data_IF_409630651601
#
_entry.id   IF_409630651601
#
_cell.length_a   1.000
_cell.length_b   1.000
_cell.length_c   1.000
_cell.angle_alpha   90.00
_cell.angle_beta   90.00
_cell.angle_gamma   90.00
#
_symmetry.space_group_name_H-M   'P 1'
#
loop_
_entity.id
_entity.type
_entity.pdbx_description
1 polymer ?
#
# COMPACT_ATOMS: atom_id res chain seq x y z
N UNK A 1 -9.86 -17.56 8.97
CA UNK A 1 -9.46 -17.19 7.52
C UNK A 1 -8.66 -16.35 7.30
N UNK A 2 -7.18 -16.30 7.57
CA UNK A 2 -5.90 -15.42 7.40
C UNK A 2 -5.71 -14.62 6.17
N UNK A 3 -6.23 -13.00 6.58
CA UNK A 3 -5.84 -12.08 5.09
C UNK A 3 -4.80 -12.50 4.46
N UNK A 4 -4.10 -12.44 3.25
CA UNK A 4 -2.93 -12.52 2.64
C UNK A 4 -2.34 -11.39 3.15
N UNK A 5 -2.61 -10.93 3.09
CA UNK A 5 -1.88 -8.98 4.18
C UNK A 5 -1.32 -9.15 5.31
N UNK A 6 -1.68 -9.45 6.50
CA UNK A 6 -1.76 -10.15 7.31
C UNK A 6 -0.83 -11.79 7.51
N UNK A 7 -1.15 -12.20 6.40
CA UNK A 7 -0.55 -13.41 6.70
C UNK A 7 1.45 -13.39 5.80
N UNK A 8 1.37 -12.26 4.99
CA UNK A 8 2.33 -12.14 4.49
C UNK A 8 3.26 -11.41 5.48
N UNK A 9 3.15 -10.76 6.14
CA UNK A 9 3.51 -9.65 7.25
C UNK A 9 4.87 -11.29 8.22
N UNK A 10 4.41 -12.13 8.32
CA UNK A 10 5.22 -13.20 8.62
C UNK A 10 6.93 -13.31 8.08
N UNK A 11 6.53 -12.79 7.02
CA UNK A 11 7.89 -13.29 5.63
C UNK A 11 8.84 -11.71 6.13
N UNK A 12 8.26 -11.00 6.79
CA UNK A 12 8.99 -9.54 7.08
C UNK A 12 10.95 -10.06 7.76
N UNK A 13 10.77 -10.84 8.52
CA UNK A 13 11.86 -11.37 9.31
C UNK A 13 12.87 -11.96 8.37
N UNK A 14 11.96 -13.57 7.65
CA UNK A 14 13.11 -14.23 6.61
C UNK A 14 13.25 -13.78 5.21
N UNK A 15 12.40 -12.31 5.17
CA UNK A 15 13.20 -11.76 3.45
C UNK A 15 14.04 -10.50 4.11
N UNK A 16 14.25 -10.17 5.01
CA UNK A 16 15.08 -9.30 6.00
C UNK A 16 16.61 -10.18 5.88
N UNK A 17 16.70 -11.26 6.73
CA UNK A 17 17.68 -12.04 6.25
C UNK A 17 18.19 -12.76 5.10
N UNK A 18 17.57 -13.06 4.48
CA UNK A 18 17.75 -13.12 2.96
C UNK A 18 18.09 -12.04 2.61
N UNK A 19 17.80 -11.01 2.65
CA UNK A 19 18.64 -9.92 1.56
C UNK A 19 19.98 -9.39 2.67
N UNK A 20 20.25 -9.62 3.88
CA UNK A 20 21.22 -9.45 4.46
C UNK A 20 22.62 -10.88 4.05
N UNK A 21 22.05 -12.18 3.78
CA UNK A 21 22.73 -13.01 3.48
C UNK A 21 23.30 -12.74 1.68
N UNK A 22 22.41 -12.36 1.05
CA UNK A 22 22.29 -11.86 -0.40
C UNK A 22 23.88 -11.07 -0.73
N UNK A 23 23.10 -9.77 0.52
CA UNK A 23 24.83 -8.57 0.54
C UNK A 23 26.21 -9.27 0.77
N UNK A 24 25.54 -10.65 1.92
CA UNK A 24 26.94 -10.85 2.69
C UNK A 24 27.89 -12.12 1.43
N UNK A 25 26.85 -12.51 0.25
CA UNK A 25 27.37 -13.40 -0.62
C UNK A 25 27.86 -12.76 -1.95
N UNK A 26 27.37 -11.27 -2.09
CA UNK A 26 27.89 -10.21 -3.35
C UNK A 26 28.81 -9.64 -3.45
N UNK A 27 28.81 -9.11 -1.87
CA UNK A 27 29.87 -8.44 -1.21
C UNK A 27 29.09 -6.35 -1.60
N UNK A 28 28.18 -6.45 -1.80
CA UNK A 28 27.37 -5.04 -2.02
C UNK A 28 25.72 -5.42 -1.88
N UNK A 29 25.05 -4.59 -1.52
CA UNK A 29 23.97 -4.81 -1.27
C UNK A 29 23.08 -4.31 -3.02
N UNK A 30 21.80 -4.74 -2.69
CA UNK A 30 20.91 -4.35 -3.69
C UNK A 30 20.82 -3.18 -4.16
N UNK A 31 20.36 -2.78 -5.53
CA UNK A 31 20.70 -1.41 -5.57
C UNK A 31 19.12 -0.50 -5.28
N UNK A 32 17.93 -1.59 -5.18
CA UNK A 32 16.50 -1.58 -5.35
C UNK A 32 15.85 -2.88 -5.20
N UNK A 33 15.09 -2.77 -3.71
CA UNK A 33 13.81 -3.22 -3.72
C UNK A 33 12.57 -3.12 -4.22
N UNK A 34 12.16 -4.13 -5.20
CA UNK A 34 10.93 -3.81 -6.07
C UNK A 34 9.70 -4.60 -5.81
N UNK A 35 9.15 -4.20 -4.98
CA UNK A 35 7.59 -4.98 -4.20
C UNK A 35 6.31 -5.03 -4.92
N UNK A 36 5.34 -6.17 -4.78
CA UNK A 36 4.07 -5.73 -5.25
C UNK A 36 3.69 -4.92 -4.26
N UNK A 37 2.27 -4.43 -4.11
CA UNK A 37 1.64 -3.05 -3.17
C UNK A 37 0.97 -4.14 -2.58
N UNK A 38 0.88 -5.36 -2.23
CA UNK A 38 0.34 -6.26 -1.15
C UNK A 38 1.41 -6.63 -0.18
N UNK A 39 2.99 -6.57 -0.53
CA UNK A 39 3.92 -6.79 0.41
C UNK A 39 4.73 -4.97 0.64
N UNK A 40 3.71 -4.17 0.83
CA UNK A 40 4.34 -3.39 1.16
C UNK A 40 5.27 -2.68 2.06
N UNK A 41 4.66 -3.73 3.44
CA UNK A 41 5.73 -4.58 4.49
C UNK A 41 7.08 -4.28 4.14
N UNK A 42 7.53 -4.63 3.16
CA UNK A 42 8.81 -4.88 2.73
C UNK A 42 9.69 -3.29 2.70
N UNK A 43 9.10 -2.41 2.56
CA UNK A 43 9.57 -0.92 2.80
C UNK A 43 10.55 -0.63 3.50
N UNK A 44 9.53 -1.31 5.33
CA UNK A 44 10.29 -0.82 6.78
C UNK A 44 11.93 -2.05 6.29
N UNK A 45 12.16 -2.65 5.90
CA UNK A 45 13.37 -3.59 5.64
C UNK A 45 14.01 -2.95 4.91
N UNK A 46 13.61 -2.19 3.45
CA UNK A 46 14.69 -1.65 2.63
C UNK A 46 15.23 -0.23 3.58
N UNK A 47 14.17 0.16 4.05
CA UNK A 47 14.60 1.35 5.08
C UNK A 47 15.60 0.83 6.22
N UNK A 48 15.24 0.09 6.79
CA UNK A 48 16.31 -0.82 7.77
C UNK A 48 17.82 -0.75 7.44
N UNK A 49 17.68 -1.25 6.08
CA UNK A 49 18.79 -1.85 5.43
C UNK A 49 19.84 -0.24 4.45
N UNK A 50 19.15 0.35 4.53
CA UNK A 50 19.32 1.64 3.49
C UNK A 50 19.07 1.52 2.01
N UNK A 51 18.48 0.47 1.79
CA UNK A 51 18.22 0.15 0.23
C UNK A 51 16.79 1.05 -0.33
N UNK A 52 17.14 1.66 -1.54
CA UNK A 52 15.81 1.83 -2.26
C UNK A 52 14.96 0.96 -2.55
N UNK A 53 13.93 1.58 -2.06
CA UNK A 53 12.22 0.78 -2.61
C UNK A 53 11.53 1.10 -3.28
N UNK A 54 10.79 0.54 -4.31
CA UNK A 54 9.73 0.65 -5.44
C UNK A 54 8.72 -0.28 -4.96
N UNK A 55 7.59 0.38 -5.15
CA UNK A 55 6.09 -0.76 -5.17
C UNK A 55 5.57 -0.60 -6.70
N UNK A 56 5.54 -1.23 -7.25
CA UNK A 56 5.09 -2.49 -8.27
C UNK A 56 3.54 -2.25 -8.17
N UNK A 57 2.56 -1.65 -9.25
CA UNK A 57 1.18 -1.67 -9.02
C UNK A 57 1.03 -2.97 -10.24
N UNK A 58 0.49 -3.50 -10.12
CA UNK A 58 0.16 -4.67 -11.01
C UNK A 58 -1.45 -4.41 -11.73
N UNK A 59 -2.09 -3.06 -10.68
CA UNK A 59 -3.79 -3.09 -11.42
C UNK A 59 -3.63 -2.05 -12.20
N UNK A 60 -4.86 -1.66 -12.76
CA UNK A 60 -5.20 -0.47 -13.34
C UNK A 60 -4.86 1.29 -12.57
N UNK A 61 -4.42 1.81 -12.85
CA UNK A 61 -4.00 2.96 -12.42
C UNK A 61 -5.16 4.07 -11.53
N UNK A 62 -6.26 4.05 -12.63
CA UNK A 62 -7.33 4.45 -12.33
C UNK A 62 -7.69 3.40 -10.79
N UNK A 63 -8.04 2.48 -10.65
CA UNK A 63 -8.97 1.88 -10.00
C UNK A 63 -7.96 2.13 -8.76
N UNK A 64 -6.17 1.81 -8.47
CA UNK A 64 -5.33 2.16 -7.60
C UNK A 64 -5.97 3.28 -6.76
N UNK A 65 -5.25 4.67 -7.86
CA UNK A 65 -5.87 5.75 -7.46
C UNK A 65 -7.02 6.10 -6.85
N UNK A 66 -8.13 5.77 -7.46
CA UNK A 66 -9.05 5.55 -6.39
C UNK A 66 -9.27 5.19 -5.15
N UNK A 67 -8.78 3.57 -5.06
CA UNK A 67 -8.28 2.91 -3.91
C UNK A 67 -7.67 3.80 -2.74
N UNK A 68 -6.60 3.95 -3.19
CA UNK A 68 -6.06 4.79 -2.51
C UNK A 68 -6.20 6.40 -1.90
N UNK A 69 -7.00 7.36 -2.54
CA UNK A 69 -7.94 8.17 -2.31
C UNK A 69 -8.68 8.08 -1.78
N UNK A 70 -9.50 6.81 -1.76
CA UNK A 70 -10.77 6.87 -0.89
C UNK A 70 -10.29 6.35 0.66
N UNK A 71 -9.12 5.18 0.82
CA UNK A 71 -8.53 4.95 1.68
C UNK A 71 -7.95 6.10 2.64
N UNK A 72 -7.50 6.94 2.36
CA UNK A 72 -7.00 8.20 2.33
C UNK A 72 -8.04 9.27 3.11
N UNK A 73 -9.10 9.21 2.46
CA UNK A 73 -10.78 9.74 2.76
C UNK A 73 -11.27 8.89 3.92
N UNK A 74 -11.50 8.28 4.29
CA UNK A 74 -12.46 7.32 4.33
C UNK A 74 -13.80 7.86 5.54
N UNK A 75 -13.10 9.04 6.48
CA UNK A 75 -13.69 9.60 7.49
C UNK A 75 -15.01 10.59 6.67
N UNK A 76 -14.20 10.87 5.52
CA UNK A 76 -15.65 11.45 5.09
C UNK A 76 -16.50 11.16 4.46
N UNK A 77 -16.18 9.25 4.04
CA UNK A 77 -16.98 8.45 2.66
C UNK A 77 -17.90 7.62 4.26
N UNK A 78 -17.81 7.80 5.12
CA UNK A 78 -18.47 7.35 6.43
C UNK A 78 -19.64 7.90 6.66
N UNK A 79 -19.87 8.78 6.20
CA UNK A 79 -20.98 10.38 6.41
C UNK A 79 -22.18 8.94 5.28
N UNK A 80 -23.20 9.37 5.94
CA UNK A 80 -24.95 8.17 5.08
C UNK A 80 -25.14 8.73 3.78
N UNK A 81 -24.41 9.25 3.72
CA UNK A 81 -24.39 9.49 1.85
C UNK A 81 -24.25 8.17 0.96
N UNK A 82 -25.37 8.28 0.36
CA UNK A 82 -24.50 6.71 -0.80
C UNK A 82 -23.84 7.27 -1.92
N UNK A 83 -23.03 8.67 -2.22
CA UNK A 83 -22.45 8.82 -3.36
C UNK A 83 -21.79 9.87 -2.40
N UNK A 84 -20.10 9.32 -2.91
CA UNK A 84 -18.85 10.80 -2.18
C UNK A 84 -18.02 11.19 -3.57
N UNK A 85 -17.72 12.33 -3.38
CA UNK A 85 -16.63 12.70 -3.73
C UNK A 85 -14.83 12.53 -3.41
N UNK A 86 -14.23 12.56 -4.03
CA UNK A 86 -12.51 12.79 -3.77
C UNK A 86 -12.18 13.64 -4.25
N UNK A 87 -11.68 14.62 -3.07
CA UNK A 87 -10.90 15.59 -3.25
C UNK A 87 -9.50 16.29 -3.88
N UNK A 88 -8.51 14.86 -3.35
CA UNK A 88 -7.33 14.44 -4.11
C UNK A 88 -7.77 13.84 -5.67
N UNK A 89 -9.05 13.14 -5.95
CA UNK A 89 -8.65 13.09 -7.51
C UNK A 89 -10.59 13.21 -7.68
N UNK A 90 -10.36 14.25 -7.95
CA UNK A 90 -11.89 15.17 -8.61
C UNK A 90 -12.33 14.07 -10.29
N UNK A 91 -11.34 13.47 -10.76
CA UNK A 91 -11.15 12.83 -11.72
C UNK A 91 -12.25 11.24 -11.96
N UNK A 92 -12.22 11.21 -10.74
CA UNK A 92 -12.94 9.73 -10.37
C UNK A 92 -14.30 10.35 -10.16
N UNK A 93 -14.40 11.24 -10.20
CA UNK A 93 -16.40 11.90 -10.13
C UNK A 93 -17.06 11.29 -8.86
N UNK A 94 -18.33 10.79 -9.00
CA UNK A 94 -18.78 10.91 -8.29
C UNK A 94 -19.19 9.51 -7.52
N UNK A 95 -18.45 8.52 -6.02
CA UNK A 95 -18.44 7.32 -6.41
C UNK A 95 -19.49 6.71 -5.13
N UNK A 96 -20.39 5.72 -5.91
CA UNK A 96 -21.14 5.03 -4.61
C UNK A 96 -20.38 4.11 -4.32
N UNK A 97 -20.74 4.38 -2.72
CA UNK A 97 -20.33 2.95 -1.73
C UNK A 97 -20.76 1.84 -2.27
N UNK A 98 -21.66 1.26 -3.29
CA UNK A 98 -21.71 0.41 -3.27
C UNK A 98 -21.16 -0.17 -4.17
N UNK A 99 -20.29 0.29 -4.85
CA UNK A 99 -18.90 0.15 -6.14
C UNK A 99 -17.65 -0.38 -4.94
N UNK A 100 -17.61 -0.29 -3.41
CA UNK A 100 -16.87 -0.36 -3.26
C UNK A 100 -16.24 -1.76 -2.59
N UNK A 101 -14.73 -2.32 -2.63
CA UNK A 101 -14.85 -3.57 -1.95
C UNK A 101 -15.03 -3.39 -0.94
N UNK A 102 -15.48 -4.72 -0.44
CA UNK A 102 -15.67 -5.09 1.23
C UNK A 102 -14.68 -4.65 2.24
N UNK A 103 -13.44 -5.29 1.92
CA UNK A 103 -12.48 -4.29 2.54
C UNK A 103 -12.26 -2.97 2.47
N UNK A 104 -13.30 -2.33 2.05
CA UNK A 104 -13.01 -0.70 2.44
C UNK A 104 -13.98 -0.32 3.29
N UNK A 105 -15.47 -0.89 2.91
CA UNK A 105 -16.44 -0.77 3.82
C UNK A 105 -16.45 -0.86 5.18
N UNK A 106 -15.72 -1.93 5.51
CA UNK A 106 -15.39 -2.91 6.95
C UNK A 106 -14.04 -2.22 7.69
N UNK A 107 -13.56 -0.94 7.10
CA UNK A 107 -12.25 -0.60 8.16
C UNK A 107 -13.34 0.64 8.98
N UNK A 108 -13.18 -0.15 10.34
CA UNK A 108 -13.62 0.37 11.35
C UNK A 108 -12.05 1.39 12.38
N UNK A 109 -10.97 1.08 11.80
CA UNK A 109 -9.75 1.48 12.16
C UNK A 109 -9.28 2.29 10.87
N UNK A 110 -8.30 3.69 11.19
CA UNK A 110 -7.72 4.35 10.22
C UNK A 110 -6.55 3.37 9.87
N UNK A 111 -6.11 2.65 8.92
CA UNK A 111 -5.85 1.56 8.33
C UNK A 111 -4.68 1.60 8.64
N UNK A 112 -3.84 0.70 9.24
CA UNK A 112 -2.86 0.34 9.15
C UNK A 112 -1.88 0.30 8.10
N UNK A 113 -2.69 0.09 6.95
CA UNK A 113 -2.60 0.14 5.55
C UNK A 113 -1.60 1.63 5.28
N UNK A 114 -2.01 2.48 6.69
CA UNK A 114 -1.56 4.03 5.78
C UNK A 114 0.09 4.51 5.85
N UNK A 115 0.51 3.66 6.79
CA UNK A 115 1.96 3.64 6.70
C UNK A 115 2.73 3.54 4.93
N UNK A 116 2.22 2.15 4.87
CA UNK A 116 2.64 1.46 3.58
C UNK A 116 2.89 2.21 2.35
N UNK A 117 1.01 2.47 2.38
CA UNK A 117 0.23 2.99 0.85
C UNK A 117 0.80 4.59 1.28
N UNK A 118 0.73 5.40 2.21
CA UNK A 118 1.42 7.15 1.93
C UNK A 118 2.89 6.87 1.57
N UNK A 119 3.77 6.06 1.80
CA UNK A 119 5.22 5.62 1.00
C UNK A 119 4.88 5.47 -0.34
N UNK A 120 4.04 4.88 -0.75
CA UNK A 120 3.71 4.77 -2.38
C UNK A 120 2.92 5.90 -3.06
N UNK A 121 2.35 6.93 -2.09
CA UNK A 121 1.61 8.39 -2.83
C UNK A 121 3.21 9.12 -2.43
N UNK A 122 3.53 9.24 -1.80
CA UNK A 122 4.63 10.22 -1.33
C UNK A 122 5.65 9.59 -3.04
N UNK A 123 5.79 8.82 -3.24
CA UNK A 123 6.72 8.63 -4.20
C UNK A 123 6.17 8.71 -5.85
N UNK A 124 5.02 9.75 -5.78
CA UNK A 124 3.66 9.13 -7.01
C UNK A 124 3.87 10.54 -7.90
N UNK A 125 3.42 11.77 -6.73
CA UNK A 125 3.39 12.92 -7.02
C UNK A 125 4.39 14.17 -6.74
N UNK A 126 5.80 13.58 -7.66
CA UNK A 126 6.51 14.42 -7.52
C UNK A 126 7.14 14.77 -9.12
#
# INVERSE_FOLDING_TARGET
MVCLLEASEALRSPFRDFIIDMTKQDGHAPVCIICDVFLAWTVEVAHELGIYHSVFITGPGYSMATYVSVSLNMLQCKTEEKEFTLPDFPEAAQIQLSQLGNDLKFTDVPVRFCAPLCYVCAFFFH
#
